data_IF_595503591772
#
_entry.id   IF_595503591772
#
_cell.length_a   1.000
_cell.length_b   1.000
_cell.length_c   1.000
_cell.angle_alpha   90.00
_cell.angle_beta   90.00
_cell.angle_gamma   90.00
#
_symmetry.space_group_name_H-M   'P 1'
#
loop_
_entity.id
_entity.type
_entity.pdbx_description
1 polymer ?
#
# COMPACT_ATOMS: atom_id res chain seq x y z
N UNK A 1 5.42 55.59 -66.97
CA UNK A 1 4.54 54.45 -67.06
C UNK A 1 4.31 52.98 -66.16
N UNK A 2 3.62 52.49 -65.61
CA UNK A 2 3.76 51.48 -64.62
C UNK A 2 3.77 49.76 -65.05
N UNK A 3 4.65 49.78 -64.72
CA UNK A 3 5.23 48.36 -64.93
C UNK A 3 4.41 46.94 -64.22
N UNK A 4 3.22 46.83 -65.00
CA UNK A 4 2.28 45.78 -64.80
C UNK A 4 3.07 44.40 -64.81
N UNK A 5 3.73 44.32 -63.36
CA UNK A 5 3.69 42.80 -63.55
C UNK A 5 2.70 41.98 -63.72
N UNK A 6 2.38 41.32 -64.80
CA UNK A 6 1.45 40.08 -64.96
C UNK A 6 2.10 38.66 -64.51
N UNK A 7 2.37 38.48 -63.23
CA UNK A 7 2.47 37.72 -62.49
C UNK A 7 1.07 36.53 -63.13
N UNK A 8 0.83 36.25 -64.26
CA UNK A 8 0.29 35.17 -64.78
C UNK A 8 -0.61 34.21 -63.67
N UNK A 9 -1.97 34.04 -63.55
CA UNK A 9 -2.71 33.97 -62.40
C UNK A 9 -2.86 32.01 -63.26
N UNK A 10 -1.84 31.57 -62.63
CA UNK A 10 -1.19 30.16 -63.16
C UNK A 10 -1.55 28.93 -61.85
N UNK A 11 -2.54 27.95 -61.99
CA UNK A 11 -3.01 26.81 -61.22
C UNK A 11 -1.55 26.37 -60.67
N UNK A 12 -1.09 25.71 -59.93
CA UNK A 12 -0.30 24.72 -59.55
C UNK A 12 -0.34 23.24 -59.96
N UNK A 13 1.01 22.86 -60.93
CA UNK A 13 1.71 22.06 -61.00
C UNK A 13 1.06 21.83 -62.61
N UNK A 14 1.46 20.90 -63.57
CA UNK A 14 1.67 20.74 -65.10
C UNK A 14 0.30 20.10 -65.58
N UNK A 15 -0.21 19.79 -65.35
CA UNK A 15 -1.06 19.04 -65.40
C UNK A 15 -2.56 20.04 -65.85
N UNK A 16 -2.47 21.36 -64.56
CA UNK A 16 -3.45 22.17 -64.43
C UNK A 16 -5.20 21.90 -65.02
N UNK A 17 -5.26 20.29 -64.93
CA UNK A 17 -6.82 20.41 -65.12
C UNK A 17 -7.42 19.55 -64.38
N UNK A 18 -6.61 19.04 -62.96
CA UNK A 18 -6.90 18.59 -61.81
C UNK A 18 -7.33 19.38 -60.40
N UNK A 19 -8.36 18.98 -59.90
CA UNK A 19 -8.03 19.78 -58.95
C UNK A 19 -7.03 19.19 -57.60
N UNK A 20 -6.38 18.08 -57.78
CA UNK A 20 -5.42 17.83 -56.77
C UNK A 20 -4.33 17.36 -57.71
N UNK A 21 -3.16 18.44 -57.37
CA UNK A 21 -2.48 18.09 -58.91
C UNK A 21 -1.41 16.72 -58.42
N UNK A 22 -1.59 16.09 -56.85
CA UNK A 22 -1.05 14.65 -56.51
C UNK A 22 -1.90 13.81 -56.55
N UNK A 23 -3.59 13.94 -56.97
CA UNK A 23 -4.08 13.09 -56.87
C UNK A 23 -4.68 12.48 -55.95
N UNK A 24 -4.58 12.25 -54.26
CA UNK A 24 -4.49 11.60 -53.17
C UNK A 24 -5.96 10.70 -53.01
N UNK A 25 -5.87 9.57 -52.72
CA UNK A 25 -7.09 8.95 -52.32
C UNK A 25 -8.31 9.77 -51.41
N UNK A 26 -8.91 9.86 -52.15
CA UNK A 26 -11.00 10.61 -51.49
C UNK A 26 -10.62 10.47 -49.92
N UNK A 27 -10.29 9.33 -49.59
CA UNK A 27 -10.89 8.96 -47.76
C UNK A 27 -9.83 10.12 -47.52
N UNK A 28 -8.56 10.04 -48.34
CA UNK A 28 -7.16 10.78 -46.94
C UNK A 28 -7.64 12.64 -46.49
N UNK A 29 -8.90 12.70 -47.92
CA UNK A 29 -9.44 14.13 -47.60
C UNK A 29 -10.60 14.26 -47.28
N UNK A 30 -11.17 13.00 -46.10
CA UNK A 30 -12.24 12.43 -45.75
C UNK A 30 -12.08 13.49 -43.95
N UNK A 31 -12.47 14.24 -43.68
CA UNK A 31 -12.45 14.25 -42.36
C UNK A 31 -12.71 13.25 -40.98
N UNK A 32 -11.78 13.46 -39.86
CA UNK A 32 -12.25 12.31 -38.30
C UNK A 32 -12.54 13.46 -37.34
N UNK A 33 -14.11 13.02 -37.37
CA UNK A 33 -14.28 13.71 -36.20
C UNK A 33 -14.16 12.97 -34.61
N UNK A 34 -14.36 13.98 -33.70
CA UNK A 34 -13.93 13.44 -32.24
C UNK A 34 -14.48 14.04 -31.41
N UNK A 35 -15.25 12.92 -30.24
CA UNK A 35 -16.04 13.50 -29.14
C UNK A 35 -15.53 12.82 -28.03
N UNK A 36 -15.42 13.49 -26.93
CA UNK A 36 -14.92 13.47 -25.49
C UNK A 36 -15.54 12.72 -24.42
N UNK A 37 -15.20 11.39 -24.02
CA UNK A 37 -16.10 10.70 -22.82
C UNK A 37 -16.92 11.60 -21.88
N UNK A 38 -16.51 13.05 -21.71
CA UNK A 38 -17.05 13.50 -20.72
C UNK A 38 -18.25 14.49 -21.30
N UNK A 39 -18.63 14.03 -22.75
CA UNK A 39 -19.44 14.45 -23.50
C UNK A 39 -20.84 13.47 -23.11
N UNK A 40 -20.20 12.06 -23.36
CA UNK A 40 -20.81 10.99 -22.58
C UNK A 40 -21.53 10.74 -21.31
N UNK A 41 -20.44 10.72 -20.57
CA UNK A 41 -20.92 10.55 -19.12
C UNK A 41 -19.81 11.80 -18.41
N UNK A 42 -20.60 12.28 -17.19
CA UNK A 42 -19.97 13.08 -16.48
C UNK A 42 -19.18 12.37 -15.29
N UNK A 43 -17.96 13.45 -14.94
CA UNK A 43 -17.21 12.82 -13.80
C UNK A 43 -17.81 13.97 -12.54
N UNK A 44 -17.87 12.87 -11.73
CA UNK A 44 -18.62 13.18 -10.25
C UNK A 44 -17.64 13.00 -9.49
N UNK A 45 -17.49 13.86 -8.26
CA UNK A 45 -16.76 13.93 -7.41
C UNK A 45 -17.62 13.51 -5.74
N UNK A 46 -17.56 12.63 -5.11
CA UNK A 46 -18.30 12.22 -3.98
C UNK A 46 -17.35 13.22 -3.12
N UNK A 47 -18.25 13.84 -1.97
CA UNK A 47 -17.80 14.62 -1.36
C UNK A 47 -17.21 13.75 -0.09
N UNK A 48 -15.96 14.36 1.40
CA UNK A 48 -15.42 13.66 2.21
C UNK A 48 -16.55 13.26 3.17
N UNK A 49 -16.28 11.75 3.53
CA UNK A 49 -17.55 11.95 4.57
C UNK A 49 -16.77 11.79 6.13
N UNK A 50 -17.07 11.60 7.37
CA UNK A 50 -17.03 11.68 8.37
C UNK A 50 -16.05 10.50 8.47
N UNK A 51 -16.07 9.28 8.24
CA UNK A 51 -15.31 7.95 7.78
C UNK A 51 -13.71 8.76 7.39
N UNK A 52 -13.80 9.53 6.30
CA UNK A 52 -12.95 10.44 5.54
C UNK A 52 -12.65 11.64 5.48
N UNK A 53 -12.77 12.50 6.67
CA UNK A 53 -12.95 13.77 6.20
C UNK A 53 -12.15 14.26 5.62
N UNK A 54 -10.82 14.19 5.43
CA UNK A 54 -9.53 14.66 4.63
C UNK A 54 -8.81 13.55 3.71
N UNK A 55 -8.53 14.36 2.62
CA UNK A 55 -7.36 13.37 1.94
C UNK A 55 -6.09 12.99 2.19
N UNK A 56 -5.93 13.13 3.53
CA UNK A 56 -4.52 12.64 3.93
C UNK A 56 -4.88 11.56 5.09
N UNK A 57 -6.17 11.76 5.75
CA UNK A 57 -6.96 10.31 6.18
C UNK A 57 -7.69 9.38 5.10
N UNK A 58 -7.42 9.75 4.04
CA UNK A 58 -7.91 8.78 3.14
C UNK A 58 -6.44 8.16 2.64
N UNK A 59 -5.75 8.63 2.62
CA UNK A 59 -4.40 7.87 2.31
C UNK A 59 -3.75 7.09 3.43
N UNK A 60 -3.86 7.47 4.81
CA UNK A 60 -4.11 6.51 5.68
C UNK A 60 -4.58 5.52 5.71
N UNK A 61 -6.08 5.58 5.06
CA UNK A 61 -6.76 4.13 5.09
C UNK A 61 -6.58 3.99 4.12
N UNK A 62 -5.95 3.76 3.26
CA UNK A 62 -6.12 2.83 2.11
C UNK A 62 -4.38 2.75 2.16
N UNK A 63 -3.51 2.59 3.40
CA UNK A 63 -2.05 2.62 3.84
C UNK A 63 -2.29 1.25 4.27
N UNK A 64 -2.11 -0.09 3.47
CA UNK A 64 -2.61 -1.68 4.11
C UNK A 64 -1.24 -2.66 3.89
N UNK A 65 -0.75 -1.91 2.64
CA UNK A 65 0.20 -2.61 1.93
C UNK A 65 1.69 -2.34 2.54
N UNK A 66 3.05 -2.90 2.64
CA UNK A 66 4.05 -2.18 2.78
C UNK A 66 4.72 -1.82 1.66
N UNK A 67 4.58 -2.38 0.17
CA UNK A 67 5.24 -2.24 -1.16
C UNK A 67 4.16 -1.02 -1.38
N UNK A 68 3.27 -0.55 -0.72
CA UNK A 68 2.49 0.78 -1.06
C UNK A 68 1.95 1.61 -0.15
N UNK A 69 3.39 2.23 -0.12
CA UNK A 69 3.10 3.29 0.96
C UNK A 69 1.83 4.35 0.80
N UNK A 70 0.93 4.29 0.59
CA UNK A 70 -0.03 5.90 0.49
C UNK A 70 0.15 6.90 1.41
N UNK A 71 0.52 6.68 2.48
CA UNK A 71 0.37 7.72 3.53
C UNK A 71 1.89 8.64 2.88
N UNK A 72 2.75 8.23 2.68
CA UNK A 72 4.05 8.80 2.42
C UNK A 72 3.72 10.06 1.61
N UNK A 73 2.97 9.57 0.79
CA UNK A 73 2.45 11.04 -0.81
C UNK A 73 0.90 11.86 0.15
N UNK A 74 0.96 11.74 1.29
CA UNK A 74 -0.08 12.98 1.60
C UNK A 74 0.34 14.18 1.23
N UNK A 75 1.62 14.59 1.17
CA UNK A 75 2.10 16.58 0.74
C UNK A 75 2.05 16.22 -1.01
N UNK A 76 1.58 15.37 -1.87
CA UNK A 76 1.64 15.19 -3.05
C UNK A 76 0.48 15.40 -3.84
N UNK A 77 -0.96 15.90 -2.70
CA UNK A 77 -1.58 16.43 -2.84
C UNK A 77 -2.12 17.55 -2.40
N UNK A 78 -2.88 18.44 -2.79
CA UNK A 78 -3.44 20.00 -2.60
C UNK A 78 -4.48 19.76 -1.63
N UNK A 79 -5.32 19.03 -2.28
CA UNK A 79 -7.01 18.82 -1.56
C UNK A 79 -7.84 17.00 -1.89
N UNK A 80 -8.86 17.36 -1.36
CA UNK A 80 -9.60 16.08 -1.63
C UNK A 80 -10.25 15.75 -3.50
N UNK A 81 -10.28 17.39 -3.74
CA UNK A 81 -10.42 17.28 -5.51
C UNK A 81 -9.34 17.33 -6.33
N UNK A 82 -8.34 17.47 -6.03
CA UNK A 82 -6.50 17.25 -6.30
C UNK A 82 -6.46 15.35 -6.57
N UNK A 83 -6.53 14.89 -5.26
CA UNK A 83 -6.60 13.48 -5.22
C UNK A 83 -7.88 12.88 -5.82
N UNK A 84 -8.90 13.42 -5.99
CA UNK A 84 -10.13 12.24 -7.03
C UNK A 84 -10.34 12.72 -8.45
N UNK A 85 -9.80 13.62 -8.58
CA UNK A 85 -9.01 13.73 -10.29
C UNK A 85 -8.24 13.26 -10.81
N UNK A 86 -6.98 13.21 -9.82
CA UNK A 86 -5.65 12.50 -10.51
C UNK A 86 -5.93 11.22 -11.66
N UNK A 87 -5.63 11.33 -12.19
CA UNK A 87 -5.33 9.97 -13.19
C UNK A 87 -3.73 9.08 -13.18
N UNK A 88 -3.82 8.27 -13.34
CA UNK A 88 -2.52 7.26 -13.18
C UNK A 88 -1.51 7.92 -14.37
N UNK A 89 -1.94 8.69 -15.04
CA UNK A 89 -0.49 9.44 -15.49
C UNK A 89 0.25 10.53 -15.16
N UNK A 90 -1.09 11.80 -13.99
CA UNK A 90 -0.57 12.74 -13.41
C UNK A 90 0.51 12.17 -11.74
N UNK A 91 -0.15 11.04 -11.58
CA UNK A 91 0.41 10.23 -10.62
C UNK A 91 2.05 10.27 -10.39
N UNK A 92 1.61 9.50 -11.86
CA UNK A 92 3.41 9.09 -12.29
C UNK A 92 4.09 10.67 -12.58
N UNK A 93 3.80 11.16 -13.30
CA UNK A 93 4.00 13.13 -13.41
C UNK A 93 5.06 13.41 -12.14
N UNK A 94 4.07 12.77 -10.75
CA UNK A 94 4.17 13.78 -9.79
C UNK A 94 5.23 12.33 -8.38
N UNK A 95 5.86 12.06 -9.25
CA UNK A 95 6.81 10.68 -9.05
C UNK A 95 6.21 9.39 -8.15
N UNK A 96 4.72 9.32 -7.91
CA UNK A 96 3.99 8.12 -7.27
C UNK A 96 4.53 6.98 -7.90
N UNK A 97 5.45 6.18 -6.90
CA UNK A 97 5.98 4.64 -7.31
C UNK A 97 4.64 4.06 -8.36
N UNK A 98 4.76 2.75 -9.23
CA UNK A 98 3.96 1.77 -9.66
C UNK A 98 2.69 1.41 -8.79
N UNK A 99 3.25 0.64 -7.65
CA UNK A 99 2.24 -0.15 -6.51
C UNK A 99 1.02 0.50 -6.25
N UNK A 100 2.13 1.92 -5.26
CA UNK A 100 1.25 2.97 -4.93
C UNK A 100 -0.06 3.73 -5.56
N UNK A 101 0.36 4.19 -7.07
CA UNK A 101 -0.22 5.10 -7.66
C UNK A 101 -1.46 3.97 -8.22
N UNK A 102 -1.16 2.35 -8.51
CA UNK A 102 -2.49 1.34 -8.54
C UNK A 102 -3.18 1.43 -7.22
N UNK A 103 -2.77 1.61 -6.36
CA UNK A 103 -3.14 1.22 -5.53
C UNK A 103 -4.20 2.46 -4.40
N UNK A 104 -3.45 3.50 -4.70
CA UNK A 104 -4.22 4.78 -4.40
C UNK A 104 -5.64 5.06 -6.00
N UNK A 105 -4.96 5.05 -7.14
CA UNK A 105 -5.94 5.04 -7.99
C UNK A 105 -7.50 3.80 -7.86
N UNK A 106 -7.17 2.34 -7.65
CA UNK A 106 -7.96 1.64 -7.12
C UNK A 106 -9.18 2.05 -5.71
N UNK A 107 -8.07 2.39 -5.02
CA UNK A 107 -9.23 3.10 -3.37
C UNK A 107 -9.87 4.58 -4.12
N UNK A 108 -9.91 5.52 -5.18
CA UNK A 108 -10.22 6.62 -5.47
C UNK A 108 -11.87 6.07 -6.35
N UNK A 109 -11.24 5.01 -7.05
CA UNK A 109 -12.76 4.55 -8.05
C UNK A 109 -13.54 3.53 -6.85
N UNK A 110 -12.62 2.78 -6.11
CA UNK A 110 -13.67 2.15 -5.06
C UNK A 110 -14.77 2.78 -4.49
N UNK A 111 -14.08 4.48 -3.99
CA UNK A 111 -14.99 4.66 -2.89
C UNK A 111 -15.50 5.82 -4.06
N UNK A 112 -15.66 5.72 -5.22
CA UNK A 112 -16.71 6.43 -6.16
C UNK A 112 -17.76 5.43 -6.49
N UNK A 113 -17.59 4.28 -6.48
CA UNK A 113 -18.43 3.06 -6.67
C UNK A 113 -19.20 3.04 -5.26
N UNK A 114 -18.83 3.91 -4.03
CA UNK A 114 -19.76 3.82 -2.78
C UNK A 114 -18.79 3.06 -1.59
N UNK A 115 -17.55 2.12 -2.22
CA UNK A 115 -16.72 1.24 -0.78
C UNK A 115 -16.04 2.25 -0.64
N UNK A 116 -15.83 2.65 1.14
CA UNK A 116 -15.13 3.28 1.86
C UNK A 116 -14.22 2.61 1.54
N UNK A 117 -12.55 3.22 2.00
CA UNK A 117 -11.46 2.29 2.10
C UNK A 117 -11.58 1.21 3.63
N UNK A 118 -12.56 0.62 3.91
CA UNK A 118 -12.00 -0.30 5.26
C UNK A 118 -11.71 -1.65 4.59
N UNK A 119 -10.49 -1.60 5.10
CA UNK A 119 -9.47 -2.51 4.71
C UNK A 119 -8.47 -2.41 6.21
N UNK A 120 -8.24 -4.04 6.78
CA UNK A 120 -7.30 -4.23 7.91
C UNK A 120 -6.31 -3.80 7.21
N UNK A 121 -5.52 -3.46 8.22
CA UNK A 121 -4.16 -3.54 8.17
C UNK A 121 -3.13 -4.78 8.07
N UNK A 122 -2.19 -4.65 6.35
CA UNK A 122 -1.74 -6.54 7.27
C UNK A 122 -0.12 -6.53 7.52
N UNK A 123 0.11 -5.64 7.12
CA UNK A 123 1.60 -5.00 7.88
C UNK A 123 2.23 -5.59 8.73
N UNK A 124 1.40 -5.83 9.85
CA UNK A 124 2.37 -6.59 11.01
C UNK A 124 1.71 -7.99 11.17
N UNK A 125 1.26 -8.18 10.35
CA UNK A 125 0.55 -9.45 10.25
C UNK A 125 1.60 -10.29 8.94
N UNK A 126 1.94 -9.53 8.10
CA UNK A 126 2.99 -10.13 7.31
C UNK A 126 4.25 -10.06 7.92
N UNK A 127 4.45 -8.91 8.29
CA UNK A 127 6.00 -9.27 9.20
C UNK A 127 5.96 -10.31 10.57
N UNK A 128 5.41 -10.80 10.96
CA UNK A 128 5.11 -11.87 11.23
C UNK A 128 5.43 -12.80 10.78
N UNK A 129 4.86 -13.29 9.52
CA UNK A 129 5.13 -14.40 8.93
C UNK A 129 6.06 -14.13 7.99
N UNK A 130 6.81 -13.46 7.76
CA UNK A 130 8.04 -13.13 6.97
C UNK A 130 9.24 -13.78 7.56
N UNK A 131 8.93 -13.87 9.04
CA UNK A 131 10.21 -14.11 9.94
C UNK A 131 10.93 -15.98 10.09
N UNK A 132 10.02 -16.31 9.02
CA UNK A 132 9.41 -18.19 9.23
C UNK A 132 10.00 -17.99 7.43
N UNK A 133 11.70 -19.20 7.30
CA UNK A 133 11.65 -19.04 5.74
C UNK A 133 10.57 -20.43 4.77
N UNK A 134 9.23 -19.34 4.53
CA UNK A 134 8.70 -19.62 3.30
C UNK A 134 9.08 -19.37 2.17
N UNK A 135 8.80 -20.28 1.00
CA UNK A 135 9.35 -19.65 -0.15
C UNK A 135 8.35 -19.19 -0.85
N UNK A 136 7.01 -18.98 -0.90
CA UNK A 136 6.16 -18.87 -1.18
C UNK A 136 5.25 -17.64 -0.44
N UNK A 137 5.72 -17.28 0.49
CA UNK A 137 5.20 -16.05 1.60
C UNK A 137 3.82 -16.32 2.14
N UNK A 138 3.27 -18.12 1.54
CA UNK A 138 1.90 -18.59 1.63
C UNK A 138 0.94 -18.04 3.53
N UNK A 139 1.42 -17.27 4.42
CA UNK A 139 1.36 -17.34 5.64
C UNK A 139 1.40 -18.89 6.33
N UNK A 140 1.81 -19.80 5.98
CA UNK A 140 2.72 -20.81 6.69
C UNK A 140 3.70 -20.75 7.74
N UNK A 141 4.07 -21.89 8.76
CA UNK A 141 5.11 -21.50 9.71
C UNK A 141 5.96 -22.52 9.65
N UNK A 142 7.17 -22.46 8.79
CA UNK A 142 8.12 -23.31 8.69
C UNK A 142 8.87 -23.07 9.56
N UNK A 143 9.43 -23.74 10.81
CA UNK A 143 10.43 -23.47 11.79
C UNK A 143 11.77 -23.82 11.05
N UNK A 144 12.70 -23.41 11.58
CA UNK A 144 14.28 -23.42 11.19
C UNK A 144 14.48 -24.73 12.00
N UNK A 145 14.75 -25.75 11.55
CA UNK A 145 15.45 -26.91 12.41
C UNK A 145 17.09 -26.82 12.39
N UNK A 146 17.83 -26.26 13.49
CA UNK A 146 18.64 -26.19 13.40
C UNK A 146 19.75 -27.73 13.68
N UNK A 147 20.96 -27.65 13.23
CA UNK A 147 22.08 -29.04 13.16
C UNK A 147 21.80 -30.19 14.33
N UNK A 148 21.56 -28.75 16.05
CA UNK A 148 22.54 -29.77 16.99
C UNK A 148 20.59 -29.18 18.00
N UNK A 149 19.43 -30.24 17.51
CA UNK A 149 17.85 -29.90 17.94
C UNK A 149 17.88 -30.68 19.67
N UNK A 150 19.25 -32.04 19.95
CA UNK A 150 18.60 -32.87 20.99
C UNK A 150 20.22 -32.45 22.26
N UNK A 151 19.99 -32.44 23.23
CA UNK A 151 20.34 -31.75 24.23
C UNK A 151 22.00 -32.83 24.36
N UNK A 152 21.83 -33.69 24.39
CA UNK A 152 23.39 -34.84 24.40
C UNK A 152 24.38 -34.13 23.17
N UNK A 153 23.93 -33.73 21.81
CA UNK A 153 24.83 -33.15 20.78
C UNK A 153 25.11 -31.96 21.00
N UNK A 154 25.03 -31.36 22.47
CA UNK A 154 25.80 -29.95 22.77
C UNK A 154 26.59 -30.09 23.73
N UNK A 155 26.77 -31.80 24.47
CA UNK A 155 27.86 -31.82 25.04
C UNK A 155 27.33 -31.79 26.54
N UNK A 156 25.33 -31.95 26.77
CA UNK A 156 25.20 -32.56 27.91
C UNK A 156 24.92 -33.78 28.33
N UNK A 157 25.75 -34.15 28.85
CA UNK A 157 26.18 -35.66 29.07
C UNK A 157 25.01 -36.60 29.67
N UNK A 158 24.38 -35.88 30.61
CA UNK A 158 23.04 -36.61 30.77
C UNK A 158 22.08 -35.31 31.80
N UNK A 159 20.84 -35.97 31.79
CA UNK A 159 19.78 -34.91 32.66
C UNK A 159 20.34 -34.50 33.86
N UNK A 160 19.82 -33.17 34.05
CA UNK A 160 20.38 -32.30 35.43
C UNK A 160 19.69 -32.75 36.20
N UNK A 161 19.95 -33.60 37.68
CA UNK A 161 19.06 -34.11 38.25
C UNK A 161 19.29 -32.91 39.10
N UNK A 162 18.06 -32.42 40.14
CA UNK A 162 17.87 -31.33 40.83
C UNK A 162 18.45 -31.45 42.23
N UNK A 163 19.07 -30.97 43.36
CA UNK A 163 19.21 -31.25 44.41
C UNK A 163 17.78 -31.53 45.31
N UNK A 164 17.38 -32.39 45.49
CA UNK A 164 16.16 -33.11 46.23
C UNK A 164 16.18 -31.86 47.85
N UNK A 165 17.46 -32.08 48.46
CA UNK A 165 17.69 -31.64 49.48
C UNK A 165 17.66 -29.90 49.48
N UNK A 166 17.85 -29.33 48.88
CA UNK A 166 17.47 -27.97 48.73
C UNK A 166 16.27 -27.54 48.06
N UNK A 167 15.91 -28.07 47.10
CA UNK A 167 14.18 -27.90 47.10
C UNK A 167 12.86 -28.30 48.14
N UNK A 168 13.28 -28.96 48.92
CA UNK A 168 12.51 -29.41 49.78
C UNK A 168 13.51 -28.68 51.49
N UNK A 169 13.28 -27.44 51.58
CA UNK A 169 13.89 -26.51 52.50
C UNK A 169 12.32 -25.68 52.67
N UNK A 170 12.49 -25.37 53.82
CA UNK A 170 11.09 -24.40 54.20
C UNK A 170 11.96 -23.28 53.53
N UNK A 171 10.78 -22.15 52.50
CA UNK A 171 11.19 -20.89 51.54
C UNK A 171 10.87 -20.15 53.54
N UNK A 172 11.92 -18.67 53.03
CA UNK A 172 11.56 -17.85 54.12
C UNK A 172 10.44 -17.50 54.52
N UNK A 173 9.51 -16.87 53.73
CA UNK A 173 8.20 -16.93 54.42
C UNK A 173 7.66 -18.12 55.34
N UNK A 174 7.74 -18.81 54.80
CA UNK A 174 7.47 -20.21 56.02
C UNK A 174 7.90 -20.14 57.72
N UNK A 175 9.45 -20.21 57.16
CA UNK A 175 10.47 -20.15 58.57
C UNK A 175 9.97 -18.53 59.67
N UNK A 176 9.70 -17.31 58.62
CA UNK A 176 8.91 -16.21 59.76
C UNK A 176 7.52 -16.36 59.90
N UNK A 177 6.88 -17.15 59.24
CA UNK A 177 5.45 -17.62 59.73
C UNK A 177 5.20 -18.41 60.94
N UNK A 178 6.76 -18.97 60.76
CA UNK A 178 6.98 -20.09 61.93
C UNK A 178 6.85 -19.27 63.48
N UNK A 179 7.83 -19.02 63.03
CA UNK A 179 8.50 -17.80 64.11
C UNK A 179 7.15 -17.00 64.96
N UNK A 180 6.64 -15.79 64.36
CA UNK A 180 5.06 -15.46 64.30
C UNK A 180 4.21 -16.39 65.24
N UNK A 181 4.28 -17.41 64.76
CA UNK A 181 3.26 -18.29 65.46
C UNK A 181 3.59 -19.15 66.83
N UNK A 182 4.77 -19.06 66.84
CA UNK A 182 5.80 -19.81 68.00
C UNK A 182 5.57 -18.42 69.05
N UNK A 183 5.97 -17.23 68.33
CA UNK A 183 5.92 -16.02 69.19
C UNK A 183 4.29 -15.82 69.91
N UNK A 184 3.23 -16.20 69.19
CA UNK A 184 2.27 -15.95 69.26
C UNK A 184 1.56 -17.11 70.25
N UNK A 185 1.84 -18.08 70.11
CA UNK A 185 1.64 -19.24 71.59
C UNK A 185 2.29 -18.88 72.72
N UNK A 186 3.49 -18.92 72.55
CA UNK A 186 4.07 -18.22 73.54
C UNK A 186 3.57 -17.05 74.66
N UNK A 187 3.10 -16.07 73.82
CA UNK A 187 2.27 -14.91 74.33
C UNK A 187 0.95 -15.52 75.03
N UNK A 188 0.08 -16.22 74.30
CA UNK A 188 -0.97 -16.79 74.95
C UNK A 188 -1.19 -17.80 76.19
N UNK A 189 0.55 -18.37 76.39
CA UNK A 189 0.33 -19.64 77.52
C UNK A 189 1.44 -18.54 78.96
N UNK A 190 1.51 -17.37 78.64
CA UNK A 190 1.23 -16.60 79.87
C UNK A 190 0.30 -15.78 80.21
#
# INVERSE_FOLDING_TARGET
>A
MRYTTRILDQTTGPHKAYKYTYMPDPRKLAPIETSMRSEVLPVVIRPPTSYVPNHEVFLEKVDVHRLAPTSDFKATFKDWNDLMTCSKRELRTRGVPLLTRRAIRAAVLAFQNGNPPERFDTKEEWLYYKQFKTKDYSYRIVPELPEKYRPHQNGIDQAPVPNYNEINQMPEWAVKEEKRLAEKSGAARK
#
